data_IF_366687857994
#
_entry.id   IF_366687857994
#
_cell.length_a   1.000
_cell.length_b   1.000
_cell.length_c   1.000
_cell.angle_alpha   90.00
_cell.angle_beta   90.00
_cell.angle_gamma   90.00
#
_symmetry.space_group_name_H-M   'P 1'
#
loop_
_entity.id
_entity.type
_entity.pdbx_description
1 polymer ?
#
# COMPACT_ATOMS: atom_id res chain seq x y z
N UNK A 1 -44.92 -26.25 9.93
CA UNK A 1 -43.49 -26.02 10.42
C UNK A 1 -43.55 -24.85 11.70
N UNK A 2 -42.73 -25.76 12.46
CA UNK A 2 -42.86 -25.65 14.09
C UNK A 2 -41.39 -24.57 13.74
N UNK A 3 -41.69 -23.75 14.59
CA UNK A 3 -40.35 -22.69 15.18
C UNK A 3 -40.24 -22.37 16.24
N UNK A 4 -39.23 -22.87 17.21
CA UNK A 4 -39.03 -22.54 18.50
C UNK A 4 -37.95 -21.43 18.53
N UNK A 5 -38.38 -20.22 18.92
CA UNK A 5 -37.16 -19.38 19.57
C UNK A 5 -36.11 -19.73 20.38
N UNK A 6 -34.48 -19.28 20.63
CA UNK A 6 -33.92 -19.57 21.42
C UNK A 6 -33.56 -18.26 21.61
N UNK A 7 -33.24 -18.19 22.52
CA UNK A 7 -33.09 -16.65 23.07
C UNK A 7 -32.11 -16.80 24.71
N UNK A 8 -30.75 -16.01 24.88
CA UNK A 8 -30.01 -15.93 26.21
C UNK A 8 -30.07 -14.89 26.75
N UNK A 9 -30.89 -14.59 27.62
CA UNK A 9 -31.52 -13.34 28.84
C UNK A 9 -32.09 -13.19 27.69
N UNK A 10 -31.64 -11.28 26.88
CA UNK A 10 -33.16 -10.85 26.26
C UNK A 10 -32.50 -10.59 24.82
N UNK A 11 -31.25 -11.18 24.44
CA UNK A 11 -30.94 -11.47 22.85
C UNK A 11 -30.84 -12.96 22.69
N UNK A 12 -31.56 -12.79 21.20
CA UNK A 12 -32.27 -13.83 20.04
C UNK A 12 -30.88 -14.79 19.60
N UNK A 13 -30.65 -15.50 19.80
CA UNK A 13 -29.22 -16.24 19.08
C UNK A 13 -29.69 -17.06 18.43
N UNK A 14 -30.91 -17.40 17.43
CA UNK A 14 -31.46 -18.08 17.05
C UNK A 14 -32.59 -19.02 16.84
N UNK A 15 -33.29 -20.13 15.96
CA UNK A 15 -34.74 -20.72 16.24
C UNK A 15 -34.63 -21.85 15.85
N UNK A 16 -35.01 -22.99 16.51
CA UNK A 16 -35.28 -24.26 15.45
C UNK A 16 -36.17 -24.25 15.18
N UNK A 17 -35.75 -24.48 13.57
CA UNK A 17 -37.03 -24.50 12.32
C UNK A 17 -37.21 -25.94 12.03
N UNK A 18 -38.12 -26.55 12.03
CA UNK A 18 -38.42 -27.98 11.85
C UNK A 18 -37.71 -29.05 12.86
N UNK A 19 -36.79 -28.95 13.50
CA UNK A 19 -36.01 -29.25 14.31
C UNK A 19 -34.59 -29.30 14.23
N UNK A 20 -34.06 -28.37 13.07
CA UNK A 20 -32.92 -27.19 12.56
C UNK A 20 -32.55 -26.25 13.45
N UNK A 21 -31.51 -26.10 14.37
CA UNK A 21 -31.38 -25.07 14.93
C UNK A 21 -30.27 -24.39 13.11
N UNK A 22 -31.16 -22.59 13.40
CA UNK A 22 -30.52 -21.65 12.59
C UNK A 22 -30.49 -20.27 13.26
N UNK A 23 -29.12 -20.03 13.40
CA UNK A 23 -28.73 -18.99 14.11
C UNK A 23 -29.37 -17.55 13.75
N UNK A 24 -29.42 -16.65 14.42
CA UNK A 24 -30.16 -15.21 14.50
C UNK A 24 -28.53 -14.53 14.19
N UNK A 25 -28.80 -14.14 12.89
CA UNK A 25 -27.34 -13.25 12.09
C UNK A 25 -28.15 -11.48 12.92
N UNK A 26 -27.55 -11.25 12.82
CA UNK A 26 -27.61 -9.29 13.14
C UNK A 26 -27.29 -8.44 11.74
N UNK A 27 -27.60 -8.47 10.95
CA UNK A 27 -27.78 -7.81 9.55
C UNK A 27 -26.87 -6.24 9.46
N UNK A 28 -27.33 -5.58 10.81
CA UNK A 28 -26.79 -4.62 11.05
C UNK A 28 -25.20 -4.72 11.50
N UNK A 29 -25.55 -5.81 12.68
CA UNK A 29 -23.60 -5.68 12.91
C UNK A 29 -23.13 -6.44 11.48
N UNK A 30 -23.49 -7.36 11.16
CA UNK A 30 -22.78 -7.93 9.71
C UNK A 30 -22.11 -6.50 8.58
N UNK A 31 -23.14 -6.06 8.74
CA UNK A 31 -23.26 -4.54 7.55
C UNK A 31 -22.03 -3.52 7.83
N UNK A 32 -21.76 -3.52 9.63
CA UNK A 32 -21.11 -2.51 10.32
C UNK A 32 -19.87 -2.80 9.82
N UNK A 33 -19.22 -3.66 10.33
CA UNK A 33 -18.41 -4.49 10.40
C UNK A 33 -17.50 -4.93 8.85
N UNK A 34 -18.61 -5.10 8.30
CA UNK A 34 -17.95 -5.09 6.69
C UNK A 34 -17.48 -3.79 6.25
N UNK A 35 -18.36 -2.31 6.61
CA UNK A 35 -17.69 -1.36 5.94
C UNK A 35 -16.63 -0.67 6.96
N UNK A 36 -16.31 -1.20 8.08
CA UNK A 36 -15.43 -0.67 8.60
C UNK A 36 -14.49 -2.04 8.29
N UNK A 37 -14.14 -2.72 8.03
CA UNK A 37 -13.54 -4.04 7.32
C UNK A 37 -12.77 -2.98 5.96
N UNK A 38 -13.51 -2.67 5.14
CA UNK A 38 -13.37 -2.06 3.75
C UNK A 38 -13.01 -0.56 3.98
N UNK A 39 -13.02 0.32 4.93
CA UNK A 39 -12.64 1.52 5.39
C UNK A 39 -11.33 1.08 5.83
N UNK A 40 -10.77 0.33 6.58
CA UNK A 40 -9.18 0.06 7.04
C UNK A 40 -8.70 -0.93 5.96
N UNK A 41 -9.46 -1.63 4.90
CA UNK A 41 -8.60 -2.04 3.80
C UNK A 41 -7.92 -0.77 2.61
N UNK A 42 -9.34 0.58 2.27
CA UNK A 42 -8.82 1.36 1.67
C UNK A 42 -7.93 2.13 1.96
N UNK A 43 -7.61 2.70 3.50
CA UNK A 43 -6.74 3.39 4.36
C UNK A 43 -5.40 2.52 3.46
N UNK A 44 -5.50 1.13 4.18
CA UNK A 44 -3.97 0.38 3.83
C UNK A 44 -3.53 0.58 2.64
N UNK A 45 -4.35 0.37 1.46
CA UNK A 45 -4.01 0.15 -0.05
C UNK A 45 -3.14 1.60 -0.32
N UNK A 46 -3.94 3.48 0.13
CA UNK A 46 -3.76 4.34 -0.05
C UNK A 46 -2.70 4.99 0.24
N UNK A 47 -2.15 4.68 1.74
CA UNK A 47 -1.17 4.43 2.73
C UNK A 47 0.22 3.81 2.05
N UNK A 48 0.07 2.43 1.37
CA UNK A 48 0.94 1.96 0.79
C UNK A 48 1.34 2.47 -0.42
N UNK A 49 0.64 2.61 -1.44
CA UNK A 49 0.63 3.60 -2.33
C UNK A 49 1.26 5.17 -2.54
N UNK A 50 0.95 5.45 -1.30
CA UNK A 50 1.96 6.80 -1.12
C UNK A 50 3.09 6.48 -0.64
N UNK A 51 3.40 5.62 0.32
CA UNK A 51 5.22 5.38 1.04
C UNK A 51 5.55 4.67 -0.24
N UNK A 52 4.93 3.90 -1.17
CA UNK A 52 5.95 3.32 -2.34
C UNK A 52 6.64 3.93 -2.79
N UNK A 53 8.21 3.70 -2.59
CA UNK A 53 9.13 4.53 -3.56
C UNK A 53 9.11 3.83 -4.91
N UNK A 54 8.78 4.73 -5.59
CA UNK A 54 9.52 4.65 -7.48
C UNK A 54 10.52 4.07 -7.59
N UNK A 55 10.91 2.90 -8.22
CA UNK A 55 12.60 2.37 -8.40
C UNK A 55 12.91 3.85 -9.50
N UNK A 56 13.75 4.22 -8.84
CA UNK A 56 14.80 5.11 -9.57
C UNK A 56 15.43 4.68 -10.96
N UNK A 57 15.24 3.63 -12.14
CA UNK A 57 15.49 3.18 -13.19
C UNK A 57 14.28 2.09 -13.24
N UNK A 58 14.06 2.15 -14.34
CA UNK A 58 12.88 1.39 -14.67
C UNK A 58 13.32 0.08 -15.46
N UNK A 59 14.07 0.29 -16.57
CA UNK A 59 14.57 -0.92 -17.21
C UNK A 59 16.14 -0.99 -17.41
N UNK A 60 17.11 -1.99 -17.21
CA UNK A 60 18.17 -1.99 -17.59
C UNK A 60 18.79 -2.90 -18.75
N UNK A 61 19.05 -2.89 -19.70
CA UNK A 61 19.24 -3.61 -20.83
C UNK A 61 20.67 -3.02 -21.89
N UNK A 62 21.29 -4.22 -21.49
CA UNK A 62 22.29 -4.78 -22.24
C UNK A 62 22.65 -5.17 -23.58
N UNK A 63 23.09 -4.19 -23.97
CA UNK A 63 23.50 -4.15 -25.96
C UNK A 63 24.25 -5.00 -26.57
N UNK A 64 24.81 -5.29 -27.41
CA UNK A 64 25.71 -6.35 -27.69
C UNK A 64 26.80 -5.40 -27.87
N UNK A 65 27.90 -5.95 -27.28
CA UNK A 65 29.18 -5.06 -26.35
C UNK A 65 29.29 -4.63 -25.32
N UNK A 66 28.57 -4.98 -24.75
CA UNK A 66 28.36 -4.21 -22.96
C UNK A 66 28.03 -3.14 -22.94
N UNK A 67 27.54 -2.56 -23.69
CA UNK A 67 26.57 -0.94 -23.11
C UNK A 67 25.64 -1.38 -22.27
N UNK A 68 25.34 -0.51 -21.14
CA UNK A 68 23.91 -0.60 -20.09
C UNK A 68 23.01 0.25 -20.48
N UNK A 69 22.31 0.14 -21.40
CA UNK A 69 20.92 1.48 -21.75
C UNK A 69 19.92 1.51 -20.19
N UNK A 70 19.71 2.36 -19.32
CA UNK A 70 18.97 2.78 -18.67
C UNK A 70 17.83 3.55 -19.26
N UNK A 71 16.71 2.98 -19.32
CA UNK A 71 15.51 3.30 -19.45
C UNK A 71 14.44 4.30 -18.06
N UNK A 72 13.71 5.19 -18.18
CA UNK A 72 13.00 5.32 -17.35
C UNK A 72 13.07 5.68 -16.33
N UNK A 73 14.64 6.52 -16.31
CA UNK A 73 15.43 6.99 -15.20
C UNK A 73 14.82 8.43 -14.85
N UNK A 74 14.60 8.10 -13.57
CA UNK A 74 13.89 9.80 -12.51
C UNK A 74 15.67 10.59 -12.51
N UNK A 75 14.89 11.62 -13.08
CA UNK A 75 16.49 12.53 -12.77
C UNK A 75 16.57 12.49 -11.56
N UNK A 76 17.81 11.96 -10.28
CA UNK A 76 17.91 13.05 -9.22
C UNK A 76 17.69 14.06 -9.28
N UNK A 77 17.10 14.97 -8.19
CA UNK A 77 16.87 16.49 -7.92
C UNK A 77 18.44 16.74 -8.11
N UNK A 78 18.76 17.55 -9.31
CA UNK A 78 19.95 17.89 -8.95
C UNK A 78 20.23 19.15 -7.27
N UNK A 79 21.22 18.70 -6.39
CA UNK A 79 21.03 19.66 -5.59
C UNK A 79 21.04 20.94 -6.02
N UNK A 80 20.81 22.06 -5.66
CA UNK A 80 20.94 23.33 -5.86
C UNK A 80 22.31 23.14 -5.42
N UNK A 81 22.29 24.25 -6.22
CA UNK A 81 24.17 25.01 -6.49
C UNK A 81 24.14 25.71 -4.93
N UNK A 82 23.38 25.85 -3.72
CA UNK A 82 22.97 26.36 -3.15
C UNK A 82 23.42 25.42 -1.96
N UNK A 83 23.57 24.20 -1.99
CA UNK A 83 23.86 23.51 -0.60
C UNK A 83 25.23 23.18 -0.60
N UNK A 84 26.39 23.65 -0.11
CA UNK A 84 28.16 23.76 -0.15
C UNK A 84 28.01 22.45 -0.11
N UNK A 85 29.65 21.92 -1.04
CA UNK A 85 30.10 20.62 -1.25
C UNK A 85 30.51 20.43 -0.30
N UNK A 86 30.34 18.65 0.13
CA UNK A 86 30.41 18.43 1.33
C UNK A 86 31.64 18.01 1.09
N UNK A 87 32.46 17.91 2.68
CA UNK A 87 33.82 17.83 2.97
C UNK A 87 34.69 16.49 2.15
N UNK A 88 33.62 14.85 1.94
CA UNK A 88 34.14 14.38 0.73
C UNK A 88 34.59 14.47 -0.43
N UNK A 89 33.75 15.58 -1.05
CA UNK A 89 33.89 15.65 -2.49
C UNK A 89 35.14 16.94 -2.66
N UNK A 90 35.54 17.53 -1.53
CA UNK A 90 36.93 18.36 -1.61
C UNK A 90 38.02 17.26 -1.87
N UNK A 91 38.48 16.18 -0.86
CA UNK A 91 39.33 15.39 -0.75
C UNK A 91 38.92 14.11 -1.97
N UNK A 92 38.12 14.20 -2.98
CA UNK A 92 38.46 12.91 -3.91
C UNK A 92 38.50 13.93 -4.74
N UNK A 93 38.73 15.49 -4.84
CA UNK A 93 38.84 16.31 -6.02
C UNK A 93 37.56 16.14 -6.97
N UNK A 94 36.55 15.78 -6.83
CA UNK A 94 35.45 14.85 -7.84
C UNK A 94 34.87 16.81 -8.08
N UNK A 95 35.01 16.86 -9.61
CA UNK A 95 34.56 18.01 -10.05
C UNK A 95 32.84 18.00 -10.60
N UNK A 96 32.16 19.08 -10.12
CA UNK A 96 30.94 19.17 -10.17
C UNK A 96 30.40 18.98 -11.95
N UNK A 97 29.80 17.51 -12.75
CA UNK A 97 29.00 18.12 -13.56
C UNK A 97 28.29 18.86 -13.91
N UNK A 98 28.42 20.15 -14.50
CA UNK A 98 27.57 21.29 -14.58
C UNK A 98 27.18 20.71 -16.29
N UNK A 99 25.39 20.66 -16.27
CA UNK A 99 24.97 20.68 -17.73
C UNK A 99 25.17 21.40 -18.47
N UNK A 100 25.96 21.65 -19.74
CA UNK A 100 26.04 22.84 -20.68
C UNK A 100 24.83 22.49 -21.44
N UNK A 101 24.45 23.52 -21.50
CA UNK A 101 23.25 23.83 -22.24
C UNK A 101 23.16 24.22 -23.56
#
# INVERSE_FOLDING_TARGET
MTTTSVRRGDREIGAYIDGRFVPAIDATTVAVAALAAAAVATAGVSVGLALRRRPAIGTVTMGPGSWISLKRTGRPPLRAASAGRPWWAHLLRAHRLVEQR
#
